data_IF_435359181864
#
_entry.id   IF_435359181864
#
_cell.length_a   1.000
_cell.length_b   1.000
_cell.length_c   1.000
_cell.angle_alpha   90.00
_cell.angle_beta   90.00
_cell.angle_gamma   90.00
#
_symmetry.space_group_name_H-M   'P 1'
#
loop_
_entity.id
_entity.type
_entity.pdbx_description
1 polymer ?
#
# COMPACT_ATOMS: atom_id res chain seq x y z
N UNK A 1 -36.44 -30.50 12.42
CA UNK A 1 -36.88 -29.21 12.37
C UNK A 1 -35.35 -28.49 12.38
N UNK A 2 -35.51 -27.13 11.18
CA UNK A 2 -34.43 -26.43 10.59
C UNK A 2 -33.83 -25.02 12.03
N UNK A 3 -32.50 -25.06 12.54
CA UNK A 3 -32.68 -23.96 13.46
C UNK A 3 -31.37 -23.11 13.12
N UNK A 4 -31.51 -21.80 13.75
CA UNK A 4 -30.54 -20.73 13.43
C UNK A 4 -29.27 -20.86 15.18
N UNK A 5 -28.15 -20.54 14.87
CA UNK A 5 -27.25 -20.17 16.07
C UNK A 5 -27.10 -18.33 15.57
N UNK A 6 -27.79 -18.17 17.05
CA UNK A 6 -28.12 -16.75 17.14
C UNK A 6 -26.75 -16.06 18.45
N UNK A 7 -25.84 -15.50 17.91
CA UNK A 7 -25.22 -14.58 19.28
C UNK A 7 -25.79 -13.68 19.62
N UNK A 8 -24.98 -13.62 20.82
CA UNK A 8 -26.34 -12.83 22.26
C UNK A 8 -25.25 -12.09 23.30
N UNK A 9 -24.69 -10.96 22.56
CA UNK A 9 -23.77 -9.90 23.39
C UNK A 9 -22.59 -10.37 22.40
N UNK A 10 -21.46 -9.95 23.07
CA UNK A 10 -20.34 -9.75 22.21
C UNK A 10 -19.09 -11.02 22.51
N UNK A 11 -19.72 -11.81 23.25
CA UNK A 11 -18.74 -13.23 23.27
C UNK A 11 -19.25 -13.98 22.17
N UNK A 12 -18.33 -14.18 21.36
CA UNK A 12 -18.68 -14.84 20.25
C UNK A 12 -18.91 -16.65 20.49
N UNK A 13 -18.51 -17.11 21.85
CA UNK A 13 -18.55 -18.65 22.20
C UNK A 13 -20.63 -18.62 22.71
N UNK A 14 -21.00 -17.77 22.82
CA UNK A 14 -22.54 -18.00 23.21
C UNK A 14 -23.28 -17.40 22.31
N UNK A 15 -23.57 -18.70 21.16
CA UNK A 15 -24.44 -18.84 20.89
C UNK A 15 -25.83 -19.77 21.37
N UNK A 16 -26.74 -19.08 21.03
CA UNK A 16 -28.19 -19.48 21.56
C UNK A 16 -28.96 -20.28 20.34
N UNK A 17 -29.50 -21.72 19.96
CA UNK A 17 -29.86 -22.11 19.33
C UNK A 17 -31.61 -21.58 19.13
N UNK A 18 -31.80 -21.29 18.03
CA UNK A 18 -33.73 -20.81 17.90
C UNK A 18 -34.15 -21.72 16.83
N UNK A 19 -34.77 -22.57 16.59
CA UNK A 19 -35.61 -22.27 15.54
C UNK A 19 -36.13 -21.80 14.87
N UNK A 20 -35.70 -22.31 13.37
CA UNK A 20 -36.17 -21.17 12.38
C UNK A 20 -37.27 -20.34 12.47
N UNK A 21 -38.61 -21.43 12.09
CA UNK A 21 -40.06 -21.17 12.87
C UNK A 21 -40.07 -19.80 13.65
N UNK A 22 -39.51 -19.68 14.57
CA UNK A 22 -39.36 -18.55 15.85
C UNK A 22 -39.17 -17.25 15.26
N UNK A 23 -38.42 -17.63 14.43
CA UNK A 23 -37.42 -15.83 13.84
C UNK A 23 -38.69 -15.12 13.21
N UNK A 24 -38.85 -14.15 13.88
CA UNK A 24 -40.65 -12.97 13.40
C UNK A 24 -39.97 -12.34 12.53
N UNK A 25 -38.70 -11.97 12.85
CA UNK A 25 -37.93 -10.84 11.35
C UNK A 25 -36.59 -11.16 11.30
N UNK A 26 -35.94 -10.85 10.71
CA UNK A 26 -34.40 -10.59 10.13
C UNK A 26 -34.29 -8.75 9.57
N UNK A 27 -33.58 -8.41 10.47
CA UNK A 27 -33.15 -6.73 10.04
C UNK A 27 -31.58 -6.13 10.54
N UNK A 28 -31.14 -6.05 9.29
CA UNK A 28 -30.08 -5.65 9.29
C UNK A 28 -29.65 -4.26 10.07
N UNK A 29 -28.56 -4.51 10.77
CA UNK A 29 -28.23 -3.46 11.58
C UNK A 29 -27.65 -2.22 10.90
N UNK A 30 -27.87 -1.40 11.26
CA UNK A 30 -26.67 -0.09 10.64
C UNK A 30 -25.85 0.11 11.72
N UNK A 31 -25.83 -0.24 13.09
CA UNK A 31 -24.17 -0.04 13.73
C UNK A 31 -23.78 -1.55 14.18
N UNK A 32 -22.70 -1.08 14.02
CA UNK A 32 -21.43 -2.44 14.81
C UNK A 32 -21.84 -2.76 16.30
N UNK A 33 -22.05 -3.85 15.87
CA UNK A 33 -21.96 -4.94 17.22
C UNK A 33 -20.71 -4.45 18.59
N UNK A 34 -19.81 -3.66 17.50
CA UNK A 34 -18.40 -3.66 18.06
C UNK A 34 -18.62 -2.26 18.98
N UNK A 35 -18.27 -2.44 20.65
CA UNK A 35 -18.21 -1.38 21.12
C UNK A 35 -17.47 0.07 20.76
N UNK A 36 -18.33 1.10 20.49
CA UNK A 36 -17.35 2.04 20.69
C UNK A 36 -16.21 2.16 21.49
N UNK A 37 -15.31 3.18 20.73
CA UNK A 37 -13.85 3.50 21.53
C UNK A 37 -13.17 2.03 21.44
N UNK A 38 -13.34 1.08 21.01
CA UNK A 38 -12.31 -0.26 21.53
C UNK A 38 -10.74 0.26 20.34
N UNK A 39 -10.87 1.29 19.47
CA UNK A 39 -9.50 1.35 18.70
C UNK A 39 -9.26 2.28 19.88
N UNK A 40 -9.82 3.16 20.46
CA UNK A 40 -9.07 4.75 21.64
C UNK A 40 -8.14 3.39 22.84
N UNK A 41 -8.13 2.01 22.66
CA UNK A 41 -7.59 1.34 23.78
C UNK A 41 -6.47 0.63 22.79
N UNK A 42 -6.32 0.84 21.41
CA UNK A 42 -4.86 0.01 20.71
C UNK A 42 -3.72 1.18 20.62
N UNK A 43 -2.76 0.82 20.48
CA UNK A 43 -1.91 1.42 20.61
C UNK A 43 -1.81 1.37 18.89
N UNK A 44 -0.24 2.34 18.12
CA UNK A 44 -0.25 2.21 17.53
C UNK A 44 -0.07 1.12 16.23
N UNK A 45 0.69 0.02 16.99
CA UNK A 45 1.25 -1.18 16.53
C UNK A 45 -0.04 -2.28 16.24
N UNK A 46 -1.17 -2.32 17.67
CA UNK A 46 -2.04 -3.04 17.19
C UNK A 46 -3.29 -2.63 15.85
N UNK A 47 -3.16 -1.48 15.87
CA UNK A 47 -4.02 -0.54 15.36
C UNK A 47 -3.93 -1.43 13.83
N UNK A 48 -2.45 -1.44 13.18
CA UNK A 48 -2.10 -1.26 11.90
C UNK A 48 -2.40 -3.17 11.91
N UNK A 49 -1.74 -3.77 13.03
CA UNK A 49 -2.19 -5.54 13.07
C UNK A 49 -3.71 -5.45 12.68
N UNK A 50 -4.81 -5.05 13.20
CA UNK A 50 -6.02 -5.35 13.36
C UNK A 50 -6.43 -4.32 11.81
N UNK A 51 -5.89 -3.48 11.33
CA UNK A 51 -5.91 -2.86 9.94
C UNK A 51 -5.65 -4.21 8.92
N UNK A 52 -4.34 -4.64 9.10
CA UNK A 52 -3.90 -5.91 8.30
C UNK A 52 -4.59 -7.31 8.65
N UNK A 53 -5.12 -7.64 9.57
CA UNK A 53 -5.97 -8.44 9.91
C UNK A 53 -7.49 -7.97 8.49
N UNK A 54 -8.13 -7.07 8.86
CA UNK A 54 -9.51 -7.07 7.63
C UNK A 54 -8.67 -6.69 6.45
N UNK A 55 -7.69 -6.09 6.16
CA UNK A 55 -7.36 -6.06 4.57
C UNK A 55 -6.86 -7.94 3.91
N UNK A 56 -6.35 -8.19 4.55
CA UNK A 56 -6.26 -9.75 4.66
C UNK A 56 -7.31 -10.90 4.44
N UNK A 57 -8.82 -10.04 5.03
CA UNK A 57 -9.40 -10.98 5.41
C UNK A 57 -9.29 -12.04 6.44
N UNK A 58 -7.95 -12.42 7.20
CA UNK A 58 -7.99 -13.17 7.90
C UNK A 58 -6.54 -14.52 7.35
N UNK A 59 -6.42 -14.05 6.05
CA UNK A 59 -5.31 -14.79 5.35
C UNK A 59 -4.00 -14.63 5.73
N UNK A 60 -3.77 -15.37 6.84
CA UNK A 60 -2.50 -15.41 6.75
C UNK A 60 -1.28 -15.14 6.04
N UNK A 61 -1.18 -15.46 4.82
CA UNK A 61 -0.32 -15.68 3.62
C UNK A 61 -0.45 -14.36 3.19
N UNK A 62 -1.34 -13.69 3.00
CA UNK A 62 -1.35 -11.75 2.74
C UNK A 62 -0.05 -11.67 2.63
N UNK A 63 0.19 -10.71 1.56
CA UNK A 63 1.45 -9.83 1.30
C UNK A 63 1.13 -8.67 2.40
N UNK A 64 0.19 -8.40 2.93
CA UNK A 64 0.22 -7.24 3.32
C UNK A 64 1.10 -7.86 5.38
N UNK A 65 1.37 -9.07 5.52
CA UNK A 65 1.82 -9.86 6.35
C UNK A 65 3.32 -10.30 6.09
N UNK A 66 3.53 -9.85 5.03
CA UNK A 66 5.03 -9.64 5.09
C UNK A 66 5.64 -8.69 5.55
N UNK A 67 7.26 -8.82 6.51
CA UNK A 67 7.54 -7.79 6.81
C UNK A 67 7.94 -6.95 5.93
N UNK A 68 7.44 -5.69 5.53
CA UNK A 68 8.51 -4.61 5.20
C UNK A 68 9.89 -4.84 5.06
N UNK A 69 10.15 -5.54 4.06
CA UNK A 69 11.72 -5.58 4.01
C UNK A 69 12.42 -5.01 2.98
N UNK A 70 12.74 -3.96 3.60
CA UNK A 70 13.54 -2.65 3.05
C UNK A 70 14.10 -3.44 1.63
N UNK A 71 13.60 -3.24 0.51
CA UNK A 71 13.91 -3.83 -0.92
C UNK A 71 15.29 -2.86 -0.67
N UNK A 72 16.33 -4.15 -1.24
CA UNK A 72 17.59 -3.75 -1.21
C UNK A 72 18.25 -3.45 -2.77
N UNK A 73 17.44 -1.83 -2.75
CA UNK A 73 17.33 -1.29 -4.01
C UNK A 73 19.05 -0.61 -4.08
N UNK A 74 19.91 -0.43 -5.22
CA UNK A 74 20.39 0.13 -5.32
C UNK A 74 20.66 0.68 -6.66
N UNK A 75 20.31 2.42 -6.44
CA UNK A 75 20.38 3.01 -8.00
C UNK A 75 21.73 3.27 -8.33
N UNK A 76 21.58 2.70 -9.73
CA UNK A 76 23.09 2.73 -10.83
C UNK A 76 23.05 4.26 -11.40
N UNK A 77 21.74 4.39 -11.81
CA UNK A 77 21.42 5.45 -12.89
C UNK A 77 19.98 6.16 -12.65
N UNK A 78 20.00 7.21 -12.57
CA UNK A 78 18.77 7.98 -12.67
C UNK A 78 18.64 9.51 -13.12
N UNK A 79 18.46 9.16 -14.44
CA UNK A 79 18.48 10.91 -15.02
C UNK A 79 17.26 11.11 -15.74
N UNK A 80 17.08 12.16 -15.11
CA UNK A 80 15.58 12.45 -15.78
C UNK A 80 15.76 14.20 -16.61
N UNK A 81 14.81 14.03 -17.47
CA UNK A 81 14.98 15.56 -18.84
C UNK A 81 14.20 15.19 -20.09
N UNK A 82 15.03 16.06 -21.22
CA UNK A 82 14.98 16.03 -22.23
C UNK A 82 15.50 14.17 -22.78
N UNK A 83 14.80 13.21 -23.46
CA UNK A 83 15.36 11.81 -24.05
C UNK A 83 16.44 12.66 -25.01
N UNK A 84 17.81 12.08 -25.05
CA UNK A 84 18.94 12.36 -25.72
C UNK A 84 19.69 14.20 -25.50
N UNK A 85 19.30 14.34 -24.93
CA UNK A 85 19.79 15.95 -24.55
C UNK A 85 20.41 16.00 -23.28
N UNK A 86 21.69 15.81 -23.07
CA UNK A 86 22.32 15.63 -21.29
C UNK A 86 22.62 17.14 -21.16
N UNK A 87 22.43 18.50 -21.79
CA UNK A 87 22.15 19.57 -20.98
C UNK A 87 21.26 19.71 -20.30
N UNK A 88 20.06 19.02 -20.97
CA UNK A 88 18.65 19.38 -20.63
C UNK A 88 18.31 17.76 -19.85
N UNK A 89 19.31 17.43 -19.00
CA UNK A 89 19.17 16.45 -17.94
C UNK A 89 19.29 16.96 -16.84
N UNK A 90 18.91 15.75 -15.60
CA UNK A 90 19.88 15.91 -14.24
C UNK A 90 19.51 14.51 -13.79
N UNK A 91 20.44 14.96 -12.68
CA UNK A 91 20.59 13.27 -11.78
C UNK A 91 19.66 13.12 -10.69
N UNK A 92 18.93 12.67 -10.61
CA UNK A 92 17.85 12.72 -9.31
C UNK A 92 17.97 11.32 -9.15
N UNK A 93 18.74 10.94 -8.32
CA UNK A 93 19.71 9.30 -7.57
C UNK A 93 19.12 9.70 -6.05
N UNK A 94 19.41 10.94 -5.64
CA UNK A 94 19.37 11.35 -4.38
C UNK A 94 17.76 11.74 -3.46
N UNK A 95 16.98 12.19 -5.12
CA UNK A 95 15.55 11.93 -5.01
C UNK A 95 14.58 11.31 -4.75
N UNK A 96 15.47 9.99 -5.83
CA UNK A 96 14.72 8.46 -6.00
C UNK A 96 15.18 7.65 -4.30
N UNK A 97 16.29 8.12 -3.98
CA UNK A 97 16.59 7.25 -2.94
C UNK A 97 15.90 8.01 -1.44
N UNK A 98 15.46 8.95 -1.42
CA UNK A 98 15.20 9.78 -0.21
C UNK A 98 13.66 8.83 -0.58
N UNK A 99 12.84 8.70 -1.67
CA UNK A 99 11.58 8.00 -1.79
C UNK A 99 11.83 6.47 -0.87
N UNK A 100 12.85 6.29 -1.74
CA UNK A 100 13.13 4.72 -1.20
C UNK A 100 13.42 4.23 0.73
N UNK A 101 13.90 5.43 0.81
CA UNK A 101 14.39 5.18 2.33
C UNK A 101 12.96 5.82 3.43
N UNK A 102 12.23 6.52 2.30
CA UNK A 102 10.67 6.98 3.31
C UNK A 102 9.77 5.15 2.80
N UNK A 103 10.34 4.12 2.18
CA UNK A 103 9.14 3.13 1.81
C UNK A 103 8.36 3.36 0.90
N UNK A 104 8.67 4.90 0.12
CA UNK A 104 7.79 5.43 -0.96
C UNK A 104 8.24 4.30 -2.10
N UNK A 105 7.81 3.47 -2.82
CA UNK A 105 8.36 2.34 -4.19
C UNK A 105 7.05 2.66 -4.96
N UNK A 106 6.12 2.83 -4.75
CA UNK A 106 5.43 3.73 -6.03
C UNK A 106 5.41 5.45 -5.83
N UNK A 107 6.12 5.88 -7.26
CA UNK A 107 5.95 7.37 -7.15
C UNK A 107 5.61 7.71 -8.29
N UNK A 108 5.14 9.17 -8.74
CA UNK A 108 4.82 9.76 -9.90
C UNK A 108 6.26 10.78 -9.81
N UNK A 109 7.17 10.34 -11.34
CA UNK A 109 8.11 11.09 -11.02
C UNK A 109 7.58 12.83 -12.18
N UNK A 110 7.86 13.89 -11.55
CA UNK A 110 7.05 14.99 -11.85
C UNK A 110 8.66 15.91 -11.44
N UNK A 111 8.40 16.89 -12.29
CA UNK A 111 9.19 17.97 -11.67
C UNK A 111 9.14 18.70 -10.73
N UNK A 112 7.74 18.74 -9.80
CA UNK A 112 8.32 19.08 -8.49
C UNK A 112 8.58 18.31 -7.46
N UNK A 113 8.87 16.83 -7.79
CA UNK A 113 9.78 15.63 -6.95
C UNK A 113 11.08 15.83 -7.12
N UNK A 114 11.48 16.42 -8.51
CA UNK A 114 13.08 16.68 -8.76
C UNK A 114 13.69 17.84 -8.53
N UNK A 115 12.60 18.76 -7.73
CA UNK A 115 12.76 19.89 -7.33
C UNK A 115 12.72 20.90 -8.37
N UNK A 116 13.20 20.50 -10.11
CA UNK A 116 13.21 21.87 -10.98
C UNK A 116 12.83 21.25 -12.12
N UNK A 117 12.38 21.90 -13.46
CA UNK A 117 12.02 21.86 -14.53
C UNK A 117 13.48 21.67 -15.31
N UNK A 118 14.07 20.77 -15.62
CA UNK A 118 15.26 20.19 -16.59
C UNK A 118 15.04 20.97 -17.78
N UNK A 119 13.92 20.42 -18.71
CA UNK A 119 13.66 20.59 -20.04
C UNK A 119 12.34 21.42 -20.33
N UNK A 120 12.19 21.95 -20.06
CA UNK A 120 10.74 23.53 -20.10
C UNK A 120 10.17 23.35 -21.50
N UNK A 121 9.08 23.49 -22.02
CA UNK A 121 8.32 22.75 -22.92
C UNK A 121 8.15 21.61 -23.99
N UNK A 122 9.42 20.54 -23.15
CA UNK A 122 9.39 19.16 -23.14
C UNK A 122 8.64 18.09 -22.94
N UNK A 123 8.30 16.95 -23.60
CA UNK A 123 8.15 15.51 -22.18
C UNK A 123 9.35 14.81 -21.60
N UNK A 124 9.39 15.13 -20.40
CA UNK A 124 10.72 14.24 -19.96
C UNK A 124 10.49 12.92 -19.55
N UNK A 125 11.76 12.33 -19.93
CA UNK A 125 11.82 10.82 -19.71
C UNK A 125 12.64 10.37 -18.37
N UNK A 126 12.08 9.74 -17.22
CA UNK A 126 13.32 9.38 -16.30
C UNK A 126 13.75 7.80 -16.74
N UNK A 127 15.21 8.21 -17.70
CA UNK A 127 15.74 6.64 -17.30
C UNK A 127 16.81 6.40 -16.43
N UNK A 128 16.12 5.04 -15.98
CA UNK A 128 16.54 4.31 -14.07
C UNK A 128 16.55 3.22 -14.31
N UNK A 129 17.96 2.93 -13.47
CA UNK A 129 18.97 1.95 -13.84
C UNK A 129 19.07 1.64 -12.33
N UNK A 130 18.80 0.36 -12.02
CA UNK A 130 18.69 0.06 -10.39
C UNK A 130 18.72 -1.92 -10.66
N UNK A 131 19.30 -2.30 -9.32
CA UNK A 131 19.53 -3.98 -8.79
C UNK A 131 18.68 -3.98 -7.89
N UNK A 132 17.74 -4.59 -7.93
CA UNK A 132 17.17 -5.33 -6.91
C UNK A 132 17.20 -6.75 -6.43
N UNK A 133 17.90 -7.11 -5.49
CA UNK A 133 18.08 -8.69 -5.29
C UNK A 133 19.02 -9.32 -5.86
N UNK A 134 20.35 -8.58 -6.31
CA UNK A 134 21.36 -9.04 -7.38
C UNK A 134 20.77 -8.86 -9.12
N UNK A 135 19.75 -8.78 -9.27
CA UNK A 135 19.05 -8.40 -10.75
C UNK A 135 19.07 -6.68 -11.10
N UNK A 136 19.72 -6.79 -12.49
CA UNK A 136 19.69 -5.23 -13.20
C UNK A 136 18.20 -5.04 -13.83
N UNK A 137 17.46 -3.88 -13.23
CA UNK A 137 16.74 -3.75 -14.14
C UNK A 137 16.61 -2.36 -14.72
N UNK A 138 15.98 -1.95 -16.32
CA UNK A 138 16.17 -1.12 -16.71
C UNK A 138 14.88 -0.25 -16.93
N UNK A 139 14.29 0.60 -16.32
CA UNK A 139 12.74 1.53 -16.86
C UNK A 139 12.99 2.62 -17.90
N UNK A 140 12.59 3.26 -18.60
CA UNK A 140 12.05 4.88 -19.68
C UNK A 140 10.66 4.74 -19.08
N UNK A 141 10.85 5.94 -17.90
CA UNK A 141 9.15 6.41 -17.75
C UNK A 141 9.17 7.93 -17.93
N UNK A 142 7.83 7.64 -18.39
CA UNK A 142 7.54 9.42 -18.78
C UNK A 142 7.10 10.18 -17.58
N UNK A 143 7.84 11.72 -18.05
CA UNK A 143 7.02 12.71 -16.78
C UNK A 143 5.41 12.32 -16.61
N UNK A 144 5.11 12.41 -14.93
CA UNK A 144 3.94 12.05 -14.30
C UNK A 144 3.46 10.59 -14.60
N UNK A 145 4.00 9.42 -14.99
CA UNK A 145 3.83 8.59 -15.38
C UNK A 145 4.48 7.87 -14.02
N UNK A 146 3.92 6.55 -13.32
CA UNK A 146 4.37 5.86 -11.82
C UNK A 146 5.47 5.17 -11.73
N UNK A 147 6.72 5.67 -11.47
CA UNK A 147 7.58 4.68 -10.78
C UNK A 147 7.30 3.67 -10.19
N UNK A 148 7.52 2.58 -10.47
CA UNK A 148 7.07 1.41 -9.49
C UNK A 148 8.36 0.16 -9.30
N UNK A 149 8.52 0.08 -8.36
CA UNK A 149 10.12 -0.50 -7.74
C UNK A 149 9.55 -2.43 -7.52
N UNK A 150 8.25 -2.49 -7.35
CA UNK A 150 6.99 -3.38 -6.40
C UNK A 150 6.38 -3.75 -8.06
N UNK A 151 6.75 -5.03 -8.78
CA UNK A 151 5.98 -5.87 -9.65
C UNK A 151 5.25 -6.70 -8.90
#
# INVERSE_FOLDING_TARGET
GEYALIQSGLDPLNLKKVKVADVKAKKGSKISMMPGGLINSMNAEELKDLIAYFISAGDKKHKIFRPLQKLRIELLSAIYGEAGNPKRQMDVRKVIQKQLDDFQYDFAMTNKLAGKDPAGGTVKVLDLKYKLDGKIYSKKIRENQTVSFID
#
